data_IF_824424526746
#
_entry.id   IF_824424526746
#
_cell.length_a   1.000
_cell.length_b   1.000
_cell.length_c   1.000
_cell.angle_alpha   90.00
_cell.angle_beta   90.00
_cell.angle_gamma   90.00
#
_symmetry.space_group_name_H-M   'P 1'
#
loop_
_entity.id
_entity.type
_entity.pdbx_description
1 polymer ?
#
# COMPACT_ATOMS: atom_id res chain seq x y z
N UNK A 1 -0.28 -9.85 -5.04
CA UNK A 1 -0.68 -10.71 -3.87
C UNK A 1 -1.59 -10.32 -2.60
N UNK A 2 -0.79 -9.37 -1.93
CA UNK A 2 -1.71 -8.65 -0.76
C UNK A 2 -3.30 -8.60 -0.69
N UNK A 3 -3.29 -7.96 -2.11
CA UNK A 3 -5.14 -8.00 -2.09
C UNK A 3 -5.49 -9.72 -1.84
N UNK A 4 -5.28 -10.74 -2.87
CA UNK A 4 -5.63 -12.43 -2.43
C UNK A 4 -5.52 -12.47 -1.16
N UNK A 5 -4.27 -12.29 -0.27
CA UNK A 5 -4.52 -12.56 1.28
C UNK A 5 -5.79 -12.14 1.73
N UNK A 6 -6.16 -10.49 1.32
CA UNK A 6 -7.20 -10.15 2.08
C UNK A 6 -8.37 -10.41 1.68
N UNK A 7 -8.59 -10.43 0.63
CA UNK A 7 -10.29 -10.32 -0.42
C UNK A 7 -9.71 -11.71 -1.70
N UNK A 8 -9.45 -13.12 -0.98
CA UNK A 8 -9.51 -14.36 -1.59
C UNK A 8 -10.42 -14.11 -3.29
N UNK A 9 -11.53 -13.69 -3.04
CA UNK A 9 -13.02 -13.50 -4.49
C UNK A 9 -12.07 -11.92 -5.27
N UNK A 10 -11.20 -11.59 -4.76
CA UNK A 10 -11.19 -10.48 -5.23
C UNK A 10 -11.99 -10.20 -6.93
N UNK A 11 -12.31 -9.15 -7.54
CA UNK A 11 -12.26 -8.75 -8.84
C UNK A 11 -11.28 -9.00 -9.91
N UNK A 12 -11.44 -8.98 -11.09
CA UNK A 12 -10.69 -8.96 -12.04
C UNK A 12 -10.48 -7.15 -12.47
N UNK A 13 -10.95 -6.43 -12.45
CA UNK A 13 -10.97 -5.00 -11.71
C UNK A 13 -9.59 -4.78 -10.99
N UNK A 14 -10.02 -5.00 -9.82
CA UNK A 14 -9.02 -5.18 -8.32
C UNK A 14 -7.69 -5.61 -8.89
N UNK A 15 -7.62 -6.75 -9.58
CA UNK A 15 -6.43 -7.26 -9.35
C UNK A 15 -5.41 -6.57 -10.87
N UNK A 16 -7.02 -5.73 -11.34
CA UNK A 16 -5.89 -5.03 -12.92
C UNK A 16 -5.27 -3.74 -11.91
N UNK A 17 -6.17 -2.96 -11.01
CA UNK A 17 -5.46 -2.04 -10.55
C UNK A 17 -4.65 -1.97 -9.46
N UNK A 18 -4.68 -3.18 -8.72
CA UNK A 18 -3.68 -3.64 -7.93
C UNK A 18 -2.36 -3.63 -8.42
N UNK A 19 -2.29 -4.31 -9.80
CA UNK A 19 -1.04 -4.23 -10.69
C UNK A 19 -0.22 -2.99 -11.50
N UNK A 20 -1.85 -1.67 -11.89
CA UNK A 20 -1.36 -0.48 -12.46
C UNK A 20 -0.76 0.00 -11.59
N UNK A 21 -1.69 0.34 -10.49
CA UNK A 21 -1.97 1.64 -9.40
C UNK A 21 -0.25 2.36 -9.39
N UNK A 22 0.86 1.59 -9.76
CA UNK A 22 2.52 2.01 -9.22
C UNK A 22 2.92 2.72 -10.80
N UNK A 23 2.21 2.12 -11.76
CA UNK A 23 2.76 2.08 -13.26
C UNK A 23 3.42 3.48 -13.59
N UNK A 24 2.69 4.55 -13.09
CA UNK A 24 3.10 5.89 -13.04
C UNK A 24 4.69 6.22 -12.37
N UNK A 25 4.79 5.81 -11.24
CA UNK A 25 6.32 5.75 -10.78
C UNK A 25 7.24 5.03 -11.51
N UNK A 26 6.82 4.54 -12.24
CA UNK A 26 8.43 4.16 -12.95
C UNK A 26 8.82 5.70 -13.86
N UNK A 27 8.26 6.66 -13.99
CA UNK A 27 8.29 7.86 -14.77
C UNK A 27 9.18 9.10 -13.62
N UNK A 28 8.24 8.75 -12.16
CA UNK A 28 7.77 9.78 -10.91
C UNK A 28 8.95 9.28 -10.54
N UNK A 29 9.57 8.25 -9.95
CA UNK A 29 9.97 7.49 -9.00
C UNK A 29 8.97 7.24 -7.85
N UNK A 30 9.30 6.53 -6.96
CA UNK A 30 8.77 6.24 -6.11
C UNK A 30 9.19 7.59 -4.73
N UNK A 31 7.85 8.45 -4.36
CA UNK A 31 7.80 9.72 -3.05
C UNK A 31 7.10 9.44 -1.82
N UNK A 32 8.08 9.27 -1.02
CA UNK A 32 7.67 8.36 0.26
C UNK A 32 6.31 9.54 0.83
N UNK A 33 5.11 8.73 1.17
CA UNK A 33 4.17 9.45 1.57
C UNK A 33 4.27 10.01 3.22
N UNK A 34 5.38 10.22 3.64
CA UNK A 34 5.90 11.03 4.74
C UNK A 34 6.45 12.40 3.54
N UNK A 35 7.32 12.38 2.89
CA UNK A 35 7.50 13.27 1.80
C UNK A 35 6.12 14.49 1.23
N UNK A 36 5.43 13.61 0.81
CA UNK A 36 4.89 13.79 0.05
C UNK A 36 3.33 14.91 0.88
N UNK A 37 3.78 14.26 2.46
CA UNK A 37 2.36 15.29 3.66
C UNK A 37 3.39 16.52 3.60
N UNK A 38 4.58 16.05 4.13
CA UNK A 38 5.51 17.07 4.75
C UNK A 38 5.57 18.14 4.06
N UNK A 39 6.07 18.21 2.61
CA UNK A 39 6.03 19.03 1.39
C UNK A 39 4.80 19.69 0.60
N UNK A 40 3.81 18.86 1.03
CA UNK A 40 2.16 19.55 0.24
C UNK A 40 2.00 18.83 -0.84
N UNK A 41 2.84 18.31 -1.38
CA UNK A 41 3.05 17.74 -3.01
C UNK A 41 2.02 16.92 -3.11
N UNK A 42 1.48 15.90 -2.25
CA UNK A 42 0.55 14.92 -2.65
C UNK A 42 -0.63 15.48 -3.64
N UNK A 43 -0.91 16.07 -4.03
CA UNK A 43 -2.01 16.59 -4.83
C UNK A 43 -1.51 16.67 -6.04
N UNK A 44 -0.10 17.25 -6.90
CA UNK A 44 0.60 17.77 -7.71
C UNK A 44 1.17 16.28 -8.16
N UNK A 45 1.38 15.31 -7.26
CA UNK A 45 2.25 14.28 -7.31
C UNK A 45 0.70 13.01 -7.67
N UNK A 46 -0.11 13.07 -7.65
CA UNK A 46 -1.40 12.78 -7.95
C UNK A 46 -1.93 12.71 -9.25
N UNK A 47 -1.84 14.18 -9.11
CA UNK A 47 -2.21 14.66 -10.99
C UNK A 47 -1.16 14.55 -12.06
N UNK A 48 -0.23 14.27 -11.30
CA UNK A 48 0.98 13.98 -12.64
C UNK A 48 1.08 12.26 -12.88
N UNK A 49 0.65 11.67 -11.99
CA UNK A 49 0.96 10.45 -11.89
C UNK A 49 -1.02 9.90 -12.92
N UNK A 50 -1.77 10.71 -12.71
CA UNK A 50 -3.01 10.30 -13.29
C UNK A 50 -2.83 10.73 -14.57
N UNK A 51 -1.95 11.75 -15.14
CA UNK A 51 -1.76 12.35 -16.36
C UNK A 51 -0.63 11.16 -17.03
N UNK A 52 0.03 11.14 -16.46
CA UNK A 52 1.09 9.62 -16.95
C UNK A 52 0.82 8.24 -17.55
N UNK A 53 -0.62 8.09 -16.53
CA UNK A 53 -1.45 7.17 -17.08
C UNK A 53 -2.35 7.37 -18.21
N UNK A 54 -2.62 8.64 -18.30
CA UNK A 54 -3.51 8.64 -19.34
C UNK A 54 -2.54 8.89 -21.11
N UNK A 55 -1.13 9.71 -20.91
CA UNK A 55 -0.97 9.72 -21.88
C UNK A 55 -0.20 8.32 -22.57
N UNK A 56 0.24 7.44 -21.91
CA UNK A 56 0.32 5.78 -21.56
C UNK A 56 -0.94 5.01 -22.44
N UNK A 57 -1.99 5.57 -22.88
CA UNK A 57 -3.27 4.89 -22.97
C UNK A 57 -3.63 4.05 -21.83
N UNK A 58 -3.11 3.85 -20.65
CA UNK A 58 -3.98 3.26 -19.46
C UNK A 58 -5.07 3.78 -18.64
N UNK A 59 -6.13 3.22 -18.96
CA UNK A 59 -7.20 3.54 -18.54
C UNK A 59 -7.67 2.47 -16.97
N UNK A 60 -7.40 3.24 -15.83
CA UNK A 60 -7.65 2.92 -14.61
C UNK A 60 -8.97 2.19 -14.31
N UNK A 61 -9.36 1.37 -14.12
CA UNK A 61 -10.20 0.32 -13.84
C UNK A 61 -11.32 1.31 -12.69
N UNK A 62 -12.84 1.70 -13.23
CA UNK A 62 -13.60 2.01 -12.20
C UNK A 62 -13.58 0.46 -11.07
N UNK A 63 -13.20 1.31 -9.56
CA UNK A 63 -13.37 0.39 -8.30
C UNK A 63 -14.81 0.48 -7.28
N UNK A 64 -15.65 -0.31 -6.58
CA UNK A 64 -16.05 -0.10 -5.40
C UNK A 64 -16.04 0.09 -4.25
N UNK A 65 -16.27 1.18 -3.56
CA UNK A 65 -15.92 1.25 -2.37
C UNK A 65 -14.96 0.22 -1.40
N UNK A 66 -15.23 -0.69 -1.51
CA UNK A 66 -15.15 -1.93 -1.15
C UNK A 66 -13.68 -2.08 -1.24
N UNK A 67 -13.83 -2.42 -3.05
CA UNK A 67 -12.51 -2.78 -3.53
C UNK A 67 -11.42 -1.47 -3.68
N UNK A 68 -11.78 -0.12 -3.19
CA UNK A 68 -11.09 0.63 -2.69
C UNK A 68 -10.04 0.47 -1.67
N UNK A 69 -11.18 0.13 -0.85
CA UNK A 69 -11.10 -0.25 0.43
C UNK A 69 -9.54 -1.30 0.76
N UNK A 70 -9.44 -2.09 0.39
CA UNK A 70 -9.06 -3.72 0.17
C UNK A 70 -7.71 -3.30 -0.52
N UNK A 71 -7.71 -2.50 -1.75
CA UNK A 71 -6.33 -1.95 -2.57
C UNK A 71 -5.41 -1.02 -1.51
N UNK A 72 -6.36 -0.37 -0.57
CA UNK A 72 -5.13 0.48 0.02
C UNK A 72 -4.96 0.13 1.28
N UNK A 73 -5.42 -1.40 2.05
CA UNK A 73 -5.14 -2.06 2.99
C UNK A 73 -3.57 -3.29 2.10
N UNK A 74 -4.12 -3.74 1.03
CA UNK A 74 -3.12 -4.26 0.37
C UNK A 74 -1.57 -3.04 0.72
N UNK A 75 -2.04 -2.40 -0.01
CA UNK A 75 -0.54 -1.49 -0.12
C UNK A 75 -0.28 -1.05 1.34
N UNK A 76 -0.90 -0.61 2.36
CA UNK A 76 -0.34 -0.50 3.72
C UNK A 76 0.54 -1.90 4.17
N UNK A 77 -0.38 -3.20 3.84
CA UNK A 77 0.32 -4.47 4.18
C UNK A 77 1.64 -4.63 3.94
N UNK A 78 1.63 -4.30 2.29
CA UNK A 78 2.62 -4.62 1.61
C UNK A 78 4.53 -3.39 2.26
N UNK A 79 3.71 -2.04 2.26
CA UNK A 79 4.89 -1.78 2.94
C UNK A 79 4.91 -2.03 4.50
N UNK A 80 4.31 -2.19 5.50
CA UNK A 80 4.65 -2.72 6.66
C UNK A 80 5.30 -4.14 6.40
N UNK A 81 5.41 -5.12 5.49
CA UNK A 81 5.93 -6.29 5.50
C UNK A 81 7.15 -5.56 4.70
N UNK A 82 7.54 -4.38 4.28
CA UNK A 82 8.84 -4.30 3.96
C UNK A 82 9.62 -3.74 4.61
N UNK A 83 8.96 -3.07 5.46
CA UNK A 83 9.89 -2.04 7.04
C UNK A 83 10.37 -3.31 7.76
N UNK A 84 9.77 -4.74 8.00
CA UNK A 84 9.90 -5.81 8.29
C UNK A 84 11.12 -6.59 7.77
N UNK A 85 11.02 -6.51 6.77
CA UNK A 85 12.49 -7.20 5.76
C UNK A 85 13.57 -6.38 5.84
N UNK A 86 13.77 -4.78 5.79
CA UNK A 86 14.63 -4.01 6.08
C UNK A 86 15.36 -4.01 7.43
N UNK A 87 14.08 -4.27 8.50
CA UNK A 87 14.59 -4.49 9.82
C UNK A 87 15.57 -5.32 10.01
N UNK A 88 14.99 -6.66 9.59
CA UNK A 88 16.00 -8.00 9.34
C UNK A 88 16.83 -7.85 8.61
N UNK A 89 17.31 -7.04 8.38
CA UNK A 89 18.64 -6.66 7.37
C UNK A 89 19.21 -5.65 8.50
N UNK A 90 18.97 -5.39 9.41
CA UNK A 90 19.72 -4.62 10.37
C UNK A 90 19.57 -3.62 10.15
N UNK A 91 18.30 -2.83 9.12
CA UNK A 91 17.80 -0.83 9.07
C UNK A 91 16.88 -0.77 10.02
N UNK A 92 17.32 -0.76 11.50
CA UNK A 92 16.65 -0.26 12.54
C UNK A 92 15.48 0.98 12.50
N UNK A 93 15.77 1.68 11.87
CA UNK A 93 15.38 3.29 11.38
C UNK A 93 13.76 2.84 10.51
N UNK A 94 13.82 1.72 10.40
CA UNK A 94 12.64 1.12 9.56
C UNK A 94 11.87 0.94 10.55
N UNK A 95 11.96 0.53 11.44
CA UNK A 95 11.00 -0.03 13.13
C UNK A 95 10.27 1.57 13.20
N UNK A 96 10.56 2.21 12.88
CA UNK A 96 9.56 3.88 13.36
C UNK A 96 8.32 3.52 11.83
N UNK A 97 9.03 3.37 10.91
CA UNK A 97 8.46 3.37 9.61
C UNK A 97 6.78 2.33 9.56
N UNK A 98 7.63 1.04 9.92
CA UNK A 98 6.71 -0.16 10.82
C UNK A 98 5.45 0.34 11.41
N UNK A 99 5.88 1.27 12.38
CA UNK A 99 4.91 1.20 13.57
C UNK A 99 4.30 2.19 12.66
N UNK A 100 4.19 2.97 11.94
CA UNK A 100 3.08 4.22 11.39
C UNK A 100 2.35 3.29 10.58
N UNK A 101 2.45 2.14 9.75
CA UNK A 101 1.85 1.79 8.82
C UNK A 101 0.79 1.05 9.63
N UNK A 102 1.50 0.20 10.65
CA UNK A 102 0.38 0.12 11.72
C UNK A 102 -0.73 0.77 12.51
N UNK A 103 -0.27 1.79 12.84
CA UNK A 103 -1.26 3.31 12.71
C UNK A 103 -2.43 3.33 11.92
N UNK A 104 -1.78 3.36 10.72
CA UNK A 104 -2.69 3.16 9.46
C UNK A 104 -3.76 2.35 9.23
N UNK A 105 -3.05 1.26 9.40
CA UNK A 105 -3.93 0.00 9.36
C UNK A 105 -5.10 -0.04 10.69
N UNK A 106 -4.57 0.12 11.92
CA UNK A 106 -5.66 0.29 12.46
C UNK A 106 -6.82 1.66 12.53
N UNK A 107 -6.02 2.39 11.94
CA UNK A 107 -7.56 3.94 11.71
C UNK A 107 -7.95 3.05 10.50
N UNK A 108 -7.91 2.25 10.08
CA UNK A 108 -8.62 1.70 9.22
C UNK A 108 -10.23 0.25 9.30
N UNK A 109 -9.56 0.60 10.58
CA UNK A 109 -10.55 -0.71 11.73
C UNK A 109 -10.68 -2.09 10.66
N UNK A 110 -9.65 -3.24 10.38
CA UNK A 110 -9.32 -3.98 9.86
C UNK A 110 -10.70 -5.15 10.51
N UNK A 111 -11.52 -5.73 9.50
CA UNK A 111 -12.21 -6.57 10.03
C UNK A 111 -11.91 -8.09 9.30
N UNK A 112 -12.38 -8.82 9.94
CA UNK A 112 -12.54 -10.75 9.73
C UNK A 112 -10.98 -10.85 9.12
N UNK A 113 -10.98 -11.10 7.35
CA UNK A 113 -9.74 -11.71 7.20
C UNK A 113 -8.67 -10.43 6.88
N UNK A 114 -9.04 -9.22 6.82
CA UNK A 114 -8.06 -7.95 7.04
C UNK A 114 -7.33 -8.26 8.35
N UNK A 115 -8.15 -8.14 9.39
CA UNK A 115 -7.87 -8.71 10.72
C UNK A 115 -6.93 -9.49 10.89
N UNK A 116 -7.00 -11.00 10.42
CA UNK A 116 -6.44 -11.87 10.41
C UNK A 116 -4.86 -11.66 9.81
N UNK A 117 -5.00 -11.00 8.20
CA UNK A 117 -3.60 -10.43 7.64
C UNK A 117 -2.84 -9.70 8.27
N UNK A 118 -3.60 -8.41 9.11
CA UNK A 118 -1.99 -7.48 9.93
C UNK A 118 -1.89 -8.19 11.23
N UNK A 119 -3.12 -8.98 11.96
CA UNK A 119 -2.50 -9.73 12.89
C UNK A 119 -1.17 -10.65 12.81
N UNK A 120 -1.72 -11.31 11.64
CA UNK A 120 0.17 -12.60 11.41
C UNK A 120 1.21 -11.64 10.97
N UNK A 121 0.98 -9.99 10.17
CA UNK A 121 2.22 -9.02 10.07
C UNK A 121 2.83 -8.98 11.71
N UNK A 122 1.73 -8.11 12.51
CA UNK A 122 2.30 -7.97 13.37
C UNK A 122 3.53 -8.70 14.64
N UNK A 123 2.41 -10.36 14.53
CA UNK A 123 3.47 -11.45 14.65
C UNK A 123 4.92 -11.70 14.32
N UNK A 124 5.05 -11.14 12.69
CA UNK A 124 5.99 -11.19 12.76
C UNK A 124 7.72 -10.04 13.25
N UNK A 125 6.96 -9.26 13.73
CA UNK A 125 7.60 -8.38 14.65
C UNK A 125 8.26 -8.65 15.38
N UNK A 126 7.99 -9.75 16.45
CA UNK A 126 8.67 -10.38 17.36
C UNK A 126 9.65 -11.25 16.54
N UNK A 127 9.60 -12.18 15.65
CA UNK A 127 10.68 -12.47 14.69
C UNK A 127 11.81 -11.64 14.60
N UNK A 128 11.81 -10.21 14.42
CA UNK A 128 12.57 -9.82 13.75
C UNK A 128 13.58 -8.78 14.73
N UNK A 129 12.56 -8.33 15.52
CA UNK A 129 13.49 -8.44 17.13
C UNK A 129 14.50 -8.86 17.84
#
# INVERSE_FOLDING_TARGET
>A
MMVLLINPRASGSLLRAALMHDLAEHQTGDIPSPAKREYGIGEQVSELEHRLMLEAGIEFPELSAEDIRTLKLADIAQGAMYCLREVSLGNKMMQRIFRRYSEYAEAMEPVGREREVFNAIYDLEWVYE
#
